data_IF_918699845781
#
_entry.id   IF_918699845781
#
_cell.length_a   1.000
_cell.length_b   1.000
_cell.length_c   1.000
_cell.angle_alpha   90.00
_cell.angle_beta   90.00
_cell.angle_gamma   90.00
#
_symmetry.space_group_name_H-M   'P 1'
#
loop_
_entity.id
_entity.type
_entity.pdbx_description
1 polymer ?
#
# COMPACT_ATOMS: atom_id res chain seq x y z
N UNK A 1 -0.18 -3.07 -4.17
CA UNK A 1 0.33 -1.70 -4.94
C UNK A 1 0.69 -2.50 -6.72
N UNK A 2 0.49 -1.54 -7.56
CA UNK A 2 1.35 -1.69 -9.07
C UNK A 2 2.46 -1.99 -9.06
N UNK A 3 3.53 -3.07 -9.63
CA UNK A 3 4.82 -3.23 -9.85
C UNK A 3 5.21 -1.63 -10.30
N UNK A 4 6.14 -0.66 -9.31
CA UNK A 4 7.01 0.53 -9.61
C UNK A 4 8.38 0.23 -9.98
N UNK A 5 8.89 0.85 -11.20
CA UNK A 5 9.95 0.21 -11.16
C UNK A 5 11.11 1.96 -10.85
N UNK A 6 11.54 1.54 -9.53
CA UNK A 6 12.11 1.86 -8.53
C UNK A 6 13.54 1.47 -8.01
N UNK A 7 14.91 2.07 -8.76
CA UNK A 7 15.80 1.11 -8.07
C UNK A 7 16.20 1.69 -6.73
N UNK A 8 17.02 0.64 -5.56
CA UNK A 8 17.29 0.79 -4.72
C UNK A 8 18.11 -0.25 -3.94
N UNK A 9 18.39 0.03 -2.57
CA UNK A 9 18.80 -0.76 -2.00
C UNK A 9 17.84 -1.49 -0.58
N UNK A 10 18.21 -3.16 -0.43
CA UNK A 10 17.52 -2.96 0.92
C UNK A 10 18.43 -3.64 1.18
N UNK A 11 18.45 -2.90 3.06
CA UNK A 11 19.28 -3.35 4.12
C UNK A 11 19.13 -4.18 5.06
N UNK A 12 20.15 -4.71 5.47
CA UNK A 12 19.72 -5.12 6.78
C UNK A 12 20.59 -4.92 7.97
N UNK A 13 19.94 -3.96 8.81
CA UNK A 13 21.02 -3.45 9.92
C UNK A 13 20.75 -3.88 11.37
N UNK A 14 21.52 -4.07 11.94
CA UNK A 14 21.23 -4.41 13.26
C UNK A 14 21.86 -3.58 14.28
N UNK A 15 22.12 -4.10 15.61
CA UNK A 15 22.78 -2.89 16.48
C UNK A 15 23.82 -3.88 17.96
N UNK A 16 25.07 -3.22 17.71
CA UNK A 16 26.28 -3.78 18.88
C UNK A 16 25.91 -3.03 20.35
N UNK A 17 26.39 -3.32 21.03
CA UNK A 17 26.43 -2.77 22.42
C UNK A 17 28.17 -2.40 22.28
N UNK A 18 28.18 -0.73 22.38
CA UNK A 18 29.69 -0.18 22.22
C UNK A 18 30.37 -0.21 23.14
N UNK A 19 29.99 -0.92 24.71
CA UNK A 19 30.95 -1.69 25.97
C UNK A 19 31.05 -2.69 25.58
N UNK A 20 29.56 -3.49 25.31
CA UNK A 20 29.92 -5.05 26.28
C UNK A 20 30.25 -5.55 24.44
N UNK A 21 30.50 -4.90 23.82
CA UNK A 21 30.48 -5.91 21.94
C UNK A 21 29.20 -6.69 21.71
N UNK A 22 27.90 -6.58 22.51
CA UNK A 22 27.51 -7.71 22.55
C UNK A 22 26.11 -7.42 21.34
N UNK A 23 26.00 -8.24 20.30
CA UNK A 23 25.22 -8.02 19.18
C UNK A 23 23.41 -8.75 19.65
N UNK A 24 22.65 -7.56 19.59
CA UNK A 24 21.19 -7.57 20.04
C UNK A 24 20.56 -8.14 18.87
N UNK A 25 19.36 -9.02 19.03
CA UNK A 25 18.73 -9.79 18.16
C UNK A 25 17.48 -9.11 17.07
N UNK A 26 17.53 -7.79 16.93
CA UNK A 26 16.89 -6.83 16.37
C UNK A 26 17.24 -6.31 14.92
N UNK A 27 17.01 -6.81 13.89
CA UNK A 27 17.14 -6.46 12.81
C UNK A 27 16.44 -5.40 11.63
N UNK A 28 16.32 -4.26 11.77
CA UNK A 28 16.36 -3.38 10.82
C UNK A 28 16.52 -3.76 9.22
N UNK A 29 14.87 -3.81 9.01
CA UNK A 29 14.69 -4.55 7.25
C UNK A 29 14.00 -3.31 6.71
N UNK A 30 14.93 -2.36 5.75
CA UNK A 30 14.54 -1.25 5.15
C UNK A 30 15.44 -0.47 3.99
N UNK A 31 14.74 0.05 3.57
CA UNK A 31 15.21 0.87 2.04
C UNK A 31 16.13 1.73 1.66
N UNK A 32 16.65 1.88 1.02
CA UNK A 32 17.34 3.57 0.51
C UNK A 32 17.10 3.44 -0.92
N UNK A 33 17.12 4.98 -1.49
CA UNK A 33 17.17 5.18 -2.77
C UNK A 33 18.69 4.57 -3.74
N UNK A 34 18.60 4.59 -5.15
CA UNK A 34 19.38 4.13 -5.75
C UNK A 34 20.79 5.04 -5.33
N UNK A 35 20.51 5.89 -5.52
CA UNK A 35 21.79 7.17 -5.65
C UNK A 35 22.23 7.49 -4.58
N UNK A 36 21.22 6.63 -3.00
CA UNK A 36 21.78 6.99 -1.42
C UNK A 36 22.71 5.74 -1.39
N UNK A 37 24.40 5.93 -0.59
CA UNK A 37 24.48 4.28 -0.45
C UNK A 37 24.16 4.03 1.05
N UNK A 38 24.43 2.88 1.55
CA UNK A 38 23.44 2.17 2.41
C UNK A 38 24.45 2.83 3.41
N UNK A 39 25.56 2.93 3.81
CA UNK A 39 26.38 3.53 4.64
C UNK A 39 25.73 5.12 4.72
N UNK A 40 25.60 5.82 4.12
CA UNK A 40 24.83 7.37 4.18
C UNK A 40 23.67 6.75 5.49
N UNK A 41 22.57 6.05 4.69
CA UNK A 41 21.29 5.63 5.68
C UNK A 41 21.67 4.86 6.89
N UNK A 42 22.82 4.20 6.91
CA UNK A 42 23.49 3.45 8.54
C UNK A 42 24.13 4.96 9.07
N UNK A 43 24.48 6.09 8.56
CA UNK A 43 24.63 7.21 9.46
C UNK A 43 23.41 7.71 10.01
N UNK A 44 22.58 8.10 9.33
CA UNK A 44 21.25 8.59 9.73
C UNK A 44 21.11 7.72 10.86
N UNK A 45 20.75 6.67 10.99
CA UNK A 45 20.30 5.64 11.71
C UNK A 45 21.37 5.53 13.10
N UNK A 46 22.67 6.04 13.32
CA UNK A 46 23.72 5.98 13.82
C UNK A 46 23.40 6.94 14.67
N UNK A 47 22.99 8.39 13.89
CA UNK A 47 22.73 9.62 14.70
C UNK A 47 21.89 9.91 15.76
N UNK A 48 22.52 10.14 17.06
CA UNK A 48 21.93 9.64 18.20
C UNK A 48 21.34 8.47 19.17
N UNK A 49 21.69 7.54 18.28
CA UNK A 49 21.52 6.12 18.78
C UNK A 49 22.87 5.67 19.44
N UNK A 50 22.60 5.09 20.90
CA UNK A 50 23.72 4.73 22.19
C UNK A 50 24.32 3.77 21.50
N UNK A 51 23.60 3.04 20.78
CA UNK A 51 24.26 1.27 19.93
C UNK A 51 24.97 1.50 18.83
N UNK A 52 26.09 0.72 18.47
CA UNK A 52 26.49 0.87 17.39
C UNK A 52 25.87 0.09 15.86
N UNK A 53 25.27 0.99 14.84
CA UNK A 53 24.47 0.68 13.79
C UNK A 53 25.42 -0.24 13.17
N UNK A 54 25.41 -1.53 12.45
CA UNK A 54 26.11 -2.38 11.51
C UNK A 54 25.32 -2.83 10.92
N UNK A 55 25.65 -2.85 9.61
CA UNK A 55 24.96 -4.26 8.34
C UNK A 55 25.51 -5.56 9.04
N UNK A 56 24.44 -6.05 9.34
CA UNK A 56 24.07 -7.57 9.60
C UNK A 56 24.20 -8.80 8.42
N UNK A 57 23.72 -8.53 7.35
CA UNK A 57 24.01 -9.01 5.67
C UNK A 57 23.42 -8.20 5.09
N UNK A 58 24.48 -8.54 3.79
CA UNK A 58 24.58 -7.93 2.42
C UNK A 58 23.28 -7.22 2.30
N UNK A 59 23.75 -5.79 1.72
CA UNK A 59 22.48 -5.36 1.02
C UNK A 59 22.20 -5.44 -0.56
N UNK A 60 20.85 -5.76 -1.06
CA UNK A 60 20.48 -6.09 -2.06
C UNK A 60 19.81 -5.03 -3.25
N UNK A 61 20.97 -4.81 -4.32
CA UNK A 61 19.85 -4.22 -5.20
C UNK A 61 19.23 -4.58 -6.17
N UNK A 62 17.94 -3.64 -6.35
CA UNK A 62 17.19 -4.15 -6.87
C UNK A 62 16.30 -3.04 -7.66
N UNK A 63 15.60 -2.95 -9.06
CA UNK A 63 14.98 -2.52 -10.02
C UNK A 63 13.55 -2.44 -8.91
N UNK A 64 12.76 -3.02 -8.09
CA UNK A 64 11.53 -2.46 -7.62
C UNK A 64 11.38 -2.27 -6.02
N UNK A 65 12.03 -1.91 -5.76
CA UNK A 65 12.60 -1.22 -4.20
C UNK A 65 11.56 -1.12 -2.89
N UNK A 66 10.20 -0.10 -3.77
CA UNK A 66 9.51 -0.42 -2.45
C UNK A 66 8.13 -1.29 -2.74
N UNK A 67 8.80 -2.29 -3.60
CA UNK A 67 7.33 -3.68 -3.56
C UNK A 67 8.49 -4.74 -3.19
N UNK A 68 9.94 -5.01 -3.46
CA UNK A 68 10.72 -5.70 -2.35
C UNK A 68 10.46 -5.76 -1.21
N UNK A 69 10.78 -3.92 -0.27
CA UNK A 69 10.60 -4.06 0.95
C UNK A 69 9.39 -4.20 1.35
N UNK A 70 8.30 -3.72 0.83
CA UNK A 70 6.78 -4.42 1.08
C UNK A 70 6.34 -5.55 0.92
N UNK A 71 6.72 -6.36 0.54
CA UNK A 71 7.13 -7.99 0.55
C UNK A 71 7.88 -8.31 1.95
N UNK A 72 9.06 -8.13 2.27
CA UNK A 72 9.40 -7.95 3.44
C UNK A 72 9.41 -8.30 4.72
N UNK A 73 8.59 -6.88 4.70
CA UNK A 73 7.75 -6.30 5.75
C UNK A 73 6.44 -7.57 5.83
N UNK A 74 5.47 -7.44 5.03
CA UNK A 74 4.73 -8.53 4.85
C UNK A 74 4.88 -9.89 5.63
N UNK A 75 5.77 -10.15 4.80
CA UNK A 75 6.05 -12.00 4.95
C UNK A 75 7.06 -12.10 6.62
N UNK A 76 7.60 -11.31 6.92
CA UNK A 76 8.24 -11.35 8.37
C UNK A 76 7.17 -10.68 9.16
N UNK A 77 5.90 -10.07 9.12
CA UNK A 77 5.35 -8.80 10.01
C UNK A 77 4.84 -9.85 11.34
N UNK A 78 5.24 -11.00 11.44
CA UNK A 78 4.92 -12.26 12.80
C UNK A 78 6.39 -11.75 13.54
N UNK A 79 7.45 -11.62 13.09
CA UNK A 79 8.60 -10.99 13.46
C UNK A 79 9.19 -9.62 14.02
N UNK A 80 8.18 -8.55 13.18
CA UNK A 80 8.16 -7.47 13.85
C UNK A 80 7.38 -6.78 15.33
N UNK A 81 8.65 -5.94 15.23
CA UNK A 81 8.87 -5.58 17.09
C UNK A 81 8.50 -4.32 17.08
N UNK A 82 8.96 -3.56 16.04
CA UNK A 82 8.42 -2.05 16.60
C UNK A 82 9.07 -0.79 15.08
N UNK A 83 8.21 0.01 14.51
CA UNK A 83 8.85 0.29 13.24
C UNK A 83 9.06 -0.66 12.18
N UNK A 84 10.40 -0.49 11.66
CA UNK A 84 11.23 -1.51 10.31
C UNK A 84 11.85 -2.35 11.43
N UNK A 85 11.99 -2.65 12.14
CA UNK A 85 12.68 -3.50 13.37
C UNK A 85 11.94 -4.78 13.92
N UNK A 86 12.62 -6.35 13.31
CA UNK A 86 12.54 -7.19 13.43
C UNK A 86 13.03 -8.00 14.66
N UNK A 87 12.62 -8.87 15.06
CA UNK A 87 13.24 -10.25 16.24
C UNK A 87 13.40 -11.25 15.26
N UNK A 88 15.04 -11.53 14.61
CA UNK A 88 15.00 -12.49 13.60
C UNK A 88 16.64 -13.23 14.70
N UNK A 89 16.09 -14.32 15.23
CA UNK A 89 17.69 -15.12 14.67
C UNK A 89 18.27 -15.43 13.82
N UNK A 90 19.89 -15.88 14.15
CA UNK A 90 20.92 -16.06 12.94
C UNK A 90 20.11 -16.52 11.82
N UNK A 91 19.13 -17.69 12.43
CA UNK A 91 18.60 -18.45 11.27
C UNK A 91 17.62 -17.97 11.19
N UNK A 92 16.87 -17.11 11.48
CA UNK A 92 15.76 -16.33 10.63
C UNK A 92 16.10 -15.09 9.76
N UNK A 93 17.56 -14.47 10.25
CA UNK A 93 18.24 -13.39 9.39
C UNK A 93 18.64 -14.49 7.99
N UNK A 94 18.97 -15.23 7.90
CA UNK A 94 19.85 -16.21 7.13
C UNK A 94 18.15 -16.14 6.13
N UNK A 95 17.16 -16.79 6.66
CA UNK A 95 16.00 -17.43 5.65
C UNK A 95 15.29 -15.76 5.20
N UNK A 96 15.47 -14.46 6.12
CA UNK A 96 15.37 -13.09 5.23
C UNK A 96 15.76 -12.72 4.29
N UNK A 97 17.07 -13.28 4.33
CA UNK A 97 18.36 -12.84 3.00
C UNK A 97 18.06 -13.81 1.76
N UNK A 98 17.58 -14.71 1.97
CA UNK A 98 17.18 -15.72 1.40
C UNK A 98 16.25 -15.54 0.26
N UNK A 99 15.53 -14.87 0.93
CA UNK A 99 13.59 -14.59 0.73
C UNK A 99 13.96 -13.34 0.13
N UNK A 100 14.89 -12.62 0.65
CA UNK A 100 14.88 -11.30 -0.03
C UNK A 100 15.11 -11.41 -1.71
N UNK A 101 16.60 -12.12 -1.96
CA UNK A 101 17.31 -12.22 -2.95
C UNK A 101 16.42 -13.59 -4.04
N UNK A 102 15.12 -14.36 -3.40
CA UNK A 102 14.63 -15.15 -4.26
C UNK A 102 13.51 -14.23 -4.99
N UNK A 103 12.76 -13.20 -4.25
CA UNK A 103 11.50 -12.28 -4.58
C UNK A 103 12.43 -11.36 -5.02
N UNK A 104 13.70 -10.97 -5.27
CA UNK A 104 14.08 -9.70 -6.19
C UNK A 104 14.91 -10.21 -7.58
N UNK A 105 14.74 -11.74 -7.20
CA UNK A 105 14.98 -12.76 -8.47
C UNK A 105 13.89 -12.58 -9.35
N UNK A 106 12.54 -12.61 -8.72
CA UNK A 106 10.95 -12.96 -9.53
C UNK A 106 11.24 -11.30 -9.93
N UNK A 107 11.29 -10.64 -9.53
CA UNK A 107 11.06 -9.20 -9.38
C UNK A 107 11.49 -8.56 -11.25
N UNK A 108 12.87 -8.88 -11.02
CA UNK A 108 13.80 -8.20 -12.03
C UNK A 108 13.72 -9.24 -13.22
N UNK A 109 12.89 -10.64 -13.05
CA UNK A 109 12.65 -11.57 -14.14
C UNK A 109 11.35 -10.92 -15.45
N UNK A 110 10.83 -9.28 -14.43
CA UNK A 110 10.07 -8.53 -15.66
C UNK A 110 10.30 -7.47 -15.70
N UNK A 111 11.49 -6.95 -15.18
CA UNK A 111 12.17 -6.01 -15.28
C UNK A 111 11.97 -5.53 -16.70
N UNK A 112 12.29 -6.06 -17.86
CA UNK A 112 11.84 -5.82 -19.01
C UNK A 112 10.72 -5.78 -19.37
N UNK A 113 9.34 -6.50 -19.45
CA UNK A 113 8.34 -6.47 -19.34
C UNK A 113 7.67 -4.78 -18.80
N UNK A 114 8.31 -4.42 -17.49
CA UNK A 114 7.74 -3.61 -16.73
C UNK A 114 8.36 -1.84 -17.50
N UNK A 115 9.77 -2.00 -18.02
CA UNK A 115 10.23 -0.58 -18.78
C UNK A 115 9.14 -0.72 -20.05
N UNK A 116 9.04 -1.49 -21.03
CA UNK A 116 8.25 -1.68 -22.58
C UNK A 116 6.88 -1.18 -21.49
N UNK A 117 6.05 -1.38 -20.63
CA UNK A 117 4.98 -0.89 -20.27
C UNK A 117 5.03 0.86 -19.74
N UNK A 118 5.95 0.89 -19.70
CA UNK A 118 6.36 1.99 -18.87
C UNK A 118 6.28 3.00 -20.08
N UNK A 119 6.81 2.22 -21.43
CA UNK A 119 7.50 3.09 -22.73
C UNK A 119 5.88 3.23 -23.60
N UNK A 120 4.91 2.20 -23.71
CA UNK A 120 3.82 2.12 -24.13
C UNK A 120 2.84 2.84 -23.63
N UNK A 121 2.70 3.06 -22.06
CA UNK A 121 2.13 3.97 -21.30
C UNK A 121 1.79 5.90 -21.88
N UNK A 122 3.12 6.08 -22.83
CA UNK A 122 3.25 6.99 -23.54
C UNK A 122 2.32 7.63 -25.00
N UNK A 123 2.34 6.51 -25.20
CA UNK A 123 1.53 6.40 -26.41
C UNK A 123 0.00 6.05 -26.71
N UNK A 124 -0.60 6.74 -27.53
CA UNK A 124 -2.40 5.91 -28.09
C UNK A 124 -2.43 4.57 -27.98
N UNK A 125 -3.17 3.93 -27.93
CA UNK A 125 -3.33 2.53 -28.13
C UNK A 125 -3.96 2.26 -29.70
N UNK A 126 -3.57 1.54 -30.68
CA UNK A 126 -4.31 1.33 -32.18
C UNK A 126 -5.65 1.03 -31.76
N UNK A 127 -6.34 0.71 -31.07
CA UNK A 127 -8.22 0.77 -31.32
C UNK A 127 -8.55 -0.76 -31.46
N UNK A 128 -7.70 -1.49 -31.27
CA UNK A 128 -7.56 -3.23 -31.55
C UNK A 128 -8.08 -3.53 -30.15
N UNK A 129 -8.81 -4.85 -30.20
CA UNK A 129 -8.86 -6.04 -29.10
C UNK A 129 -8.65 -6.87 -30.06
N UNK A 130 -7.42 -8.12 -29.60
CA UNK A 130 -7.17 -9.49 -29.86
C UNK A 130 -7.29 -10.79 -29.06
N UNK A 131 -7.33 -11.90 -29.26
CA UNK A 131 -8.18 -12.69 -28.88
C UNK A 131 -6.77 -13.29 -28.15
N UNK A 132 -6.95 -13.77 -26.67
CA UNK A 132 -5.82 -14.54 -25.72
C UNK A 132 -5.16 -15.33 -26.39
N UNK A 133 -3.67 -15.47 -26.38
CA UNK A 133 -3.31 -16.79 -26.88
C UNK A 133 -3.01 -17.54 -25.22
N UNK A 134 -2.27 -18.72 -25.31
CA UNK A 134 -2.15 -19.67 -24.40
C UNK A 134 -1.44 -19.38 -23.22
N UNK A 135 -0.26 -18.57 -24.10
CA UNK A 135 0.88 -18.09 -22.58
C UNK A 135 -0.07 -16.91 -21.66
N UNK A 136 -0.88 -16.14 -22.29
CA UNK A 136 -1.66 -14.80 -21.78
C UNK A 136 -2.74 -15.90 -20.92
N UNK A 137 -3.42 -16.97 -21.09
CA UNK A 137 -4.25 -17.30 -20.51
C UNK A 137 -3.80 -17.97 -19.69
N UNK A 138 -2.60 -18.38 -19.47
CA UNK A 138 -1.97 -19.36 -18.78
C UNK A 138 -1.91 -17.88 -17.34
N UNK A 139 -1.06 -16.91 -17.54
CA UNK A 139 -0.75 -15.68 -16.96
C UNK A 139 -1.65 -15.13 -16.10
N UNK A 140 -3.23 -15.35 -17.09
CA UNK A 140 -4.25 -14.65 -16.44
C UNK A 140 -5.14 -15.75 -15.52
N UNK A 141 -4.75 -17.04 -15.30
CA UNK A 141 -5.52 -18.23 -14.65
C UNK A 141 -4.51 -17.79 -13.57
N UNK A 142 -3.23 -17.72 -13.42
CA UNK A 142 -2.69 -17.97 -11.95
C UNK A 142 -2.51 -16.41 -11.38
N UNK A 143 -2.78 -15.48 -12.46
CA UNK A 143 -3.56 -13.93 -12.13
C UNK A 143 -4.47 -14.08 -11.11
N UNK A 144 -5.78 -14.69 -11.55
CA UNK A 144 -7.00 -14.98 -10.85
C UNK A 144 -7.19 -15.81 -9.88
N UNK A 145 -6.17 -17.07 -9.91
CA UNK A 145 -5.94 -18.00 -8.37
C UNK A 145 -5.17 -16.78 -7.40
N UNK A 146 -4.22 -16.34 -7.47
CA UNK A 146 -3.48 -15.23 -6.52
C UNK A 146 -4.58 -14.41 -6.10
N UNK A 147 -5.19 -13.52 -6.72
CA UNK A 147 -6.01 -12.41 -6.73
C UNK A 147 -7.03 -13.05 -5.77
N UNK A 148 -8.04 -14.45 -5.91
CA UNK A 148 -8.42 -14.73 -4.92
C UNK A 148 -7.97 -15.04 -3.65
N UNK A 149 -6.84 -15.66 -3.15
CA UNK A 149 -6.16 -15.72 -2.27
C UNK A 149 -6.12 -14.54 -1.33
N UNK A 150 -5.76 -13.76 -2.18
CA UNK A 150 -5.55 -12.63 -2.23
C UNK A 150 -6.60 -11.38 -1.26
N UNK A 151 -7.72 -11.84 -1.93
CA UNK A 151 -8.88 -11.18 -1.72
C UNK A 151 -9.67 -11.34 0.04
N UNK A 152 -9.03 -12.93 -0.03
CA UNK A 152 -9.64 -13.70 1.01
C UNK A 152 -8.75 -13.67 2.26
N UNK A 153 -7.75 -13.34 2.14
CA UNK A 153 -6.53 -12.63 3.56
C UNK A 153 -6.55 -11.73 3.62
N UNK A 154 -7.11 -10.72 2.81
CA UNK A 154 -7.66 -9.17 3.07
C UNK A 154 -9.19 -9.22 4.05
N UNK A 155 -9.93 -9.62 3.56
CA UNK A 155 -11.27 -9.88 3.99
C UNK A 155 -10.96 -10.16 5.35
N UNK A 156 -10.11 -11.19 5.44
CA UNK A 156 -10.17 -12.05 7.25
C UNK A 156 -9.42 -10.66 7.68
N UNK A 157 -8.06 -10.03 7.20
CA UNK A 157 -7.25 -8.84 8.31
C UNK A 157 -8.61 -7.92 8.47
N UNK A 158 -9.68 -7.62 7.18
CA UNK A 158 -10.67 -7.31 7.46
C UNK A 158 -11.79 -7.16 9.02
N UNK A 159 -11.78 -8.47 8.97
CA UNK A 159 -12.67 -9.40 10.21
C UNK A 159 -12.23 -8.93 11.18
N UNK A 160 -11.28 -9.62 10.93
CA UNK A 160 -10.08 -9.10 12.57
C UNK A 160 -9.77 -7.85 13.11
N UNK A 161 -9.52 -7.16 12.22
CA UNK A 161 -9.77 -5.98 12.31
C UNK A 161 -10.93 -5.35 12.88
N UNK A 162 -12.05 -5.32 12.57
CA UNK A 162 -13.39 -5.08 13.04
C UNK A 162 -13.67 -5.59 14.52
N UNK A 163 -13.20 -6.72 14.41
CA UNK A 163 -13.33 -7.56 15.84
C UNK A 163 -12.44 -7.01 16.97
N UNK A 164 -11.19 -6.59 16.79
CA UNK A 164 -10.28 -5.64 17.50
C UNK A 164 -11.68 -4.00 17.60
N UNK A 165 -12.03 -3.63 17.02
CA UNK A 165 -12.20 -2.48 16.77
C UNK A 165 -13.29 -2.68 17.54
N UNK A 166 -14.47 -3.69 17.27
CA UNK A 166 -15.53 -3.77 18.70
C UNK A 166 -14.72 -3.59 20.24
N UNK A 167 -14.00 -4.27 20.50
CA UNK A 167 -13.65 -4.52 21.85
C UNK A 167 -12.96 -3.33 22.03
N UNK A 168 -12.42 -2.44 20.78
CA UNK A 168 -12.10 -0.87 21.31
C UNK A 168 -13.53 0.10 21.85
N UNK A 169 -14.11 0.11 21.66
CA UNK A 169 -15.77 0.83 21.58
C UNK A 169 -15.37 2.18 21.15
N UNK A 170 -15.80 3.20 22.02
CA UNK A 170 -14.93 4.37 22.47
C UNK A 170 -13.75 4.98 22.96
N UNK A 171 -12.72 4.20 23.15
CA UNK A 171 -11.59 3.64 23.77
C UNK A 171 -10.46 4.32 22.95
N UNK A 172 -9.56 5.15 23.35
CA UNK A 172 -8.50 5.58 22.27
C UNK A 172 -7.81 4.51 21.87
N UNK A 173 -7.76 3.24 21.71
CA UNK A 173 -7.15 2.21 21.32
C UNK A 173 -7.29 1.05 22.12
N UNK A 174 -7.01 -0.42 21.60
CA UNK A 174 -6.29 -1.29 22.37
C UNK A 174 -4.56 -1.13 22.72
N UNK A 175 -4.36 -1.56 23.68
CA UNK A 175 -2.65 -1.01 24.14
C UNK A 175 -1.71 -1.99 23.98
N UNK A 176 -0.94 -0.83 23.03
CA UNK A 176 -0.14 -1.08 22.46
C UNK A 176 -0.99 -1.82 20.70
N UNK A 177 -1.38 -2.37 20.55
CA UNK A 177 -2.19 -3.38 19.39
C UNK A 177 -2.79 -2.36 18.38
N UNK A 178 -3.89 -1.29 19.25
CA UNK A 178 -4.34 -0.29 17.99
C UNK A 178 -4.70 1.35 18.14
N UNK A 179 -4.83 2.12 17.35
CA UNK A 179 -5.28 3.27 17.91
C UNK A 179 -6.48 3.64 17.22
N UNK A 180 -7.39 4.29 18.15
CA UNK A 180 -8.79 4.96 17.48
C UNK A 180 -8.20 6.77 17.64
N UNK A 181 -8.84 7.17 16.97
CA UNK A 181 -8.83 9.11 17.19
C UNK A 181 -9.97 9.79 16.57
N UNK A 182 -9.87 11.00 16.40
CA UNK A 182 -10.89 11.78 15.91
C UNK A 182 -9.39 12.55 14.89
N UNK A 183 -9.74 12.75 13.89
CA UNK A 183 -9.15 13.47 12.64
C UNK A 183 -9.73 14.48 12.72
N UNK A 184 -9.07 15.64 12.56
CA UNK A 184 -9.74 17.01 11.70
C UNK A 184 -9.78 16.87 10.68
N UNK A 185 -10.82 17.71 9.58
CA UNK A 185 -10.49 17.29 8.42
C UNK A 185 -10.26 18.93 7.92
N UNK A 186 -9.36 18.91 6.75
CA UNK A 186 -9.10 20.06 6.55
C UNK A 186 -10.41 20.50 5.65
N UNK A 187 -10.77 22.13 5.94
CA UNK A 187 -11.32 23.13 4.38
C UNK A 187 -12.26 22.46 3.52
N UNK A 188 -12.89 22.03 3.12
CA UNK A 188 -13.19 21.82 1.75
C UNK A 188 -14.03 22.84 1.31
N UNK A 189 -13.46 23.08 -0.37
CA UNK A 189 -14.11 24.11 -1.19
C UNK A 189 -15.74 23.43 -1.65
N UNK A 190 -16.25 24.56 -1.31
CA UNK A 190 -17.92 23.91 -1.93
C UNK A 190 -17.63 24.76 -3.69
N UNK A 191 -17.31 23.87 -4.16
CA UNK A 191 -17.21 23.92 -5.75
C UNK A 191 -18.56 23.82 -6.41
N UNK A 192 -19.50 23.00 -6.20
CA UNK A 192 -20.77 23.29 -6.47
C UNK A 192 -21.24 24.65 -6.41
N UNK A 193 -21.69 24.97 -5.26
CA UNK A 193 -21.91 26.30 -4.96
C UNK A 193 -21.22 27.63 -5.54
N UNK A 194 -19.98 27.44 -5.40
CA UNK A 194 -19.21 28.54 -6.26
C UNK A 194 -19.16 28.84 -7.79
N UNK A 195 -19.79 27.39 -8.84
CA UNK A 195 -19.91 27.08 -9.55
C UNK A 195 -21.41 27.86 -10.15
N UNK A 196 -22.29 27.90 -8.93
CA UNK A 196 -23.32 28.52 -9.37
C UNK A 196 -23.76 29.48 -9.21
N UNK A 197 -23.14 30.00 -8.04
CA UNK A 197 -23.04 31.62 -7.95
C UNK A 197 -22.64 32.75 -8.48
N UNK A 198 -21.08 32.13 -9.10
CA UNK A 198 -19.94 32.83 -9.92
C UNK A 198 -19.79 32.88 -11.12
N UNK A 199 -20.58 31.72 -12.39
CA UNK A 199 -20.41 31.50 -13.64
C UNK A 199 -19.53 32.43 -14.34
N UNK A 200 -19.27 33.68 -14.16
CA UNK A 200 -18.36 34.49 -14.52
C UNK A 200 -17.27 34.26 -14.17
N UNK A 201 -16.96 33.84 -13.14
CA UNK A 201 -15.57 33.85 -12.05
C UNK A 201 -15.20 32.28 -12.99
N UNK A 202 -15.43 31.79 -12.81
CA UNK A 202 -15.82 29.88 -12.85
C UNK A 202 -15.03 30.31 -14.70
N UNK A 203 -15.53 30.98 -15.64
CA UNK A 203 -15.39 30.91 -16.70
C UNK A 203 -13.61 31.71 -16.66
N UNK A 204 -13.43 32.69 -15.92
CA UNK A 204 -12.37 33.15 -15.90
C UNK A 204 -11.10 32.14 -15.57
N UNK A 205 -10.95 31.14 -14.55
CA UNK A 205 -10.23 30.16 -14.27
C UNK A 205 -10.50 28.20 -14.80
N UNK A 206 -11.40 28.63 -15.34
CA UNK A 206 -11.35 27.37 -16.26
C UNK A 206 -9.84 27.15 -16.88
N UNK A 207 -9.43 25.69 -17.18
CA UNK A 207 -8.28 25.52 -17.46
C UNK A 207 -8.75 23.71 -18.11
N UNK A 208 -8.25 23.94 -19.46
CA UNK A 208 -8.43 22.42 -20.08
C UNK A 208 -6.26 22.68 -20.13
N UNK A 209 -6.54 21.15 -19.89
CA UNK A 209 -5.10 20.25 -19.89
C UNK A 209 -5.35 18.94 -20.48
N UNK A 210 -4.62 18.44 -21.65
CA UNK A 210 -4.39 17.43 -22.17
C UNK A 210 -3.72 16.61 -21.24
N UNK A 211 -4.19 14.93 -20.97
CA UNK A 211 -3.57 14.25 -20.18
C UNK A 211 -4.05 12.73 -21.32
N UNK A 212 -2.99 12.07 -20.68
CA UNK A 212 -2.76 10.46 -21.72
C UNK A 212 -3.58 9.59 -20.70
N UNK A 213 -4.81 9.07 -20.94
CA UNK A 213 -5.74 8.35 -20.07
C UNK A 213 -4.71 6.98 -20.05
N UNK A 214 -4.53 5.81 -18.90
CA UNK A 214 -3.78 4.96 -18.80
C UNK A 214 -4.07 4.13 -18.02
N UNK A 215 -5.60 3.59 -18.32
CA UNK A 215 -5.94 2.80 -16.94
C UNK A 215 -6.21 0.98 -17.76
N UNK A 216 -5.55 0.78 -16.74
CA UNK A 216 -5.11 -0.87 -17.01
C UNK A 216 -6.21 -1.55 -15.81
N UNK A 217 -6.99 -2.46 -16.58
CA UNK A 217 -8.25 -3.23 -15.77
C UNK A 217 -8.20 -4.49 -16.20
N UNK A 218 -8.18 -5.62 -15.39
CA UNK A 218 -8.16 -6.78 -15.51
C UNK A 218 -9.63 -7.19 -15.41
N UNK A 219 -10.12 -8.28 -16.50
CA UNK A 219 -11.52 -8.86 -16.78
C UNK A 219 -11.85 -9.55 -15.62
N UNK A 220 -13.53 -9.36 -15.01
CA UNK A 220 -13.46 -9.99 -13.75
C UNK A 220 -12.48 -10.54 -12.37
N UNK A 221 -11.53 -9.07 -12.67
CA UNK A 221 -10.76 -9.28 -11.92
C UNK A 221 -11.87 -10.22 -10.11
N UNK A 222 -11.14 -11.01 -9.77
CA UNK A 222 -11.70 -11.57 -8.10
C UNK A 222 -11.39 -10.76 -7.20
N UNK A 223 -12.69 -10.61 -6.34
CA UNK A 223 -13.00 -9.56 -4.97
C UNK A 223 -13.65 -10.07 -3.97
N UNK A 224 -13.76 -9.44 -3.11
CA UNK A 224 -14.18 -9.86 -1.50
C UNK A 224 -15.72 -10.64 -1.58
N UNK A 225 -16.28 -9.19 -2.28
CA UNK A 225 -17.73 -9.31 -2.41
C UNK A 225 -18.50 -10.51 -3.19
N UNK A 226 -17.69 -10.33 -4.73
CA UNK A 226 -17.82 -11.30 -5.64
C UNK A 226 -17.33 -13.18 -5.09
N UNK A 227 -16.32 -13.16 -4.99
CA UNK A 227 -15.63 -14.37 -4.79
C UNK A 227 -15.80 -15.22 -3.52
N UNK A 228 -16.15 -14.26 -2.15
CA UNK A 228 -16.44 -14.83 -0.85
C UNK A 228 -18.07 -14.37 -0.52
N UNK A 229 -18.68 -14.06 -1.24
CA UNK A 229 -20.30 -13.78 -0.40
C UNK A 229 -20.37 -13.49 0.86
N UNK A 230 -20.57 -14.92 1.38
CA UNK A 230 -20.99 -15.24 2.54
C UNK A 230 -20.04 -14.56 3.51
N UNK A 231 -18.42 -14.60 3.66
CA UNK A 231 -17.47 -14.01 4.47
C UNK A 231 -17.91 -12.28 4.55
N UNK A 232 -17.90 -11.92 3.00
CA UNK A 232 -17.85 -10.50 3.18
C UNK A 232 -19.41 -10.24 3.59
N UNK A 233 -20.46 -11.18 3.41
CA UNK A 233 -21.41 -10.14 4.22
C UNK A 233 -21.65 -10.16 6.12
N UNK A 234 -20.88 -11.43 6.55
CA UNK A 234 -20.63 -11.66 7.67
C UNK A 234 -19.99 -10.29 8.04
N UNK A 235 -18.76 -9.85 7.62
CA UNK A 235 -17.65 -8.66 7.91
C UNK A 235 -18.59 -6.86 7.83
N UNK A 236 -19.86 -7.18 6.87
CA UNK A 236 -20.57 -6.14 6.64
C UNK A 236 -21.81 -6.08 8.08
N UNK A 237 -21.97 -7.06 8.58
CA UNK A 237 -23.00 -7.10 9.67
C UNK A 237 -22.00 -6.90 10.90
N UNK A 238 -20.33 -7.37 10.83
CA UNK A 238 -19.53 -7.03 12.06
C UNK A 238 -19.10 -5.94 12.27
N UNK A 239 -19.54 -4.91 10.85
CA UNK A 239 -18.96 -3.23 11.10
C UNK A 239 -20.16 -2.67 11.36
N UNK A 240 -21.72 -3.03 11.07
CA UNK A 240 -22.58 -2.48 11.57
C UNK A 240 -22.84 -2.00 13.05
N UNK A 241 -21.91 -3.11 13.48
CA UNK A 241 -21.74 -2.78 15.16
C UNK A 241 -20.84 -1.82 15.69
N UNK A 242 -20.29 -1.27 15.02
CA UNK A 242 -19.79 -0.31 15.22
C UNK A 242 -20.62 0.91 16.12
N UNK A 243 -20.19 1.29 17.09
CA UNK A 243 -20.68 3.05 17.18
C UNK A 243 -20.66 3.45 16.85
N UNK A 244 -21.54 4.76 16.61
CA UNK A 244 -21.54 5.81 15.96
C UNK A 244 -20.80 6.76 16.61
N UNK A 245 -19.37 6.95 17.00
CA UNK A 245 -18.45 7.51 18.02
C UNK A 245 -18.11 8.96 17.21
N UNK A 246 -18.47 10.30 18.79
CA UNK A 246 -18.62 11.71 18.64
C UNK A 246 -17.66 11.62 19.26
N UNK A 247 -16.98 10.98 20.44
CA UNK A 247 -16.09 11.45 20.80
C UNK A 247 -14.96 9.91 21.25
N UNK A 248 -13.79 10.51 21.49
CA UNK A 248 -12.92 9.09 21.68
C UNK A 248 -12.17 9.49 23.02
N UNK A 249 -12.22 8.25 24.15
CA UNK A 249 -11.66 8.79 24.98
C UNK A 249 -9.81 8.64 25.30
N UNK A 250 -9.32 9.42 25.83
CA UNK A 250 -7.62 9.71 25.61
C UNK A 250 -7.37 7.73 26.52
N UNK A 251 -8.41 7.48 27.72
CA UNK A 251 -7.79 6.18 27.60
C UNK A 251 -7.97 4.97 26.54
N UNK A 252 -7.11 3.51 26.85
CA UNK A 252 -6.95 2.47 26.36
C UNK A 252 -7.71 1.43 26.52
N UNK A 253 -7.56 0.68 26.29
CA UNK A 253 -8.37 -0.78 26.70
C UNK A 253 -7.04 -1.60 27.10
N UNK A 254 -6.50 -2.03 28.39
CA UNK A 254 -5.81 -3.16 28.56
C UNK A 254 -5.50 -4.07 27.52
N UNK A 255 -4.57 -4.15 27.36
CA UNK A 255 -4.17 -5.67 26.09
C UNK A 255 -5.21 -6.91 27.63
N UNK A 256 -5.35 -8.12 26.91
CA UNK A 256 -5.48 -9.13 27.40
C UNK A 256 -4.80 -10.49 26.43
N UNK A 257 -4.81 -11.73 26.44
CA UNK A 257 -4.61 -12.83 25.95
C UNK A 257 -5.58 -12.79 24.28
N UNK A 258 -6.72 -12.45 24.33
CA UNK A 258 -7.93 -12.32 23.76
C UNK A 258 -7.42 -11.49 22.40
N UNK A 259 -7.04 -9.91 22.81
CA UNK A 259 -6.48 -9.13 21.97
C UNK A 259 -5.03 -9.55 21.46
N UNK A 260 -4.30 -10.17 21.72
CA UNK A 260 -3.33 -10.67 21.83
C UNK A 260 -3.26 -11.72 20.49
N UNK A 261 -4.14 -12.64 20.63
CA UNK A 261 -4.56 -13.30 19.69
C UNK A 261 -4.70 -12.73 18.25
N UNK A 262 -5.88 -11.92 18.56
CA UNK A 262 -6.49 -11.14 17.48
C UNK A 262 -5.40 -10.68 16.63
N UNK A 263 -4.37 -9.96 17.30
CA UNK A 263 -3.25 -9.10 16.74
C UNK A 263 -2.43 -10.27 15.82
N UNK A 264 -2.15 -11.31 16.40
CA UNK A 264 -1.04 -12.32 15.98
C UNK A 264 -2.04 -13.04 15.13
N UNK A 265 -3.07 -13.33 15.01
CA UNK A 265 -3.93 -13.72 13.26
C UNK A 265 -3.81 -12.26 12.32
N UNK A 266 -3.75 -11.37 12.69
CA UNK A 266 -4.24 -10.21 12.22
C UNK A 266 -2.37 -10.06 11.35
N UNK A 267 -1.29 -10.29 12.18
CA UNK A 267 0.08 -10.22 11.63
C UNK A 267 0.60 -11.63 10.27
N UNK A 268 -0.38 -12.74 11.09
CA UNK A 268 0.34 -14.07 10.48
C UNK A 268 -0.68 -13.79 8.99
N UNK A 269 -2.28 -13.19 8.95
CA UNK A 269 -2.93 -12.89 7.95
C UNK A 269 -1.90 -11.83 6.54
N UNK A 270 -1.08 -11.00 6.65
CA UNK A 270 -0.12 -10.14 6.57
C UNK A 270 1.05 -11.00 6.00
N UNK A 271 1.51 -12.05 6.54
CA UNK A 271 2.65 -13.05 6.38
C UNK A 271 2.36 -13.95 5.14
N UNK A 272 0.41 -14.50 5.10
CA UNK A 272 0.31 -15.40 4.28
C UNK A 272 0.04 -14.14 2.90
N UNK A 273 -0.37 -13.15 2.84
CA UNK A 273 -0.60 -11.91 2.02
C UNK A 273 0.47 -12.31 0.98
N UNK A 274 1.83 -11.69 1.61
CA UNK A 274 3.11 -11.34 0.73
C UNK A 274 3.11 -12.45 -0.23
N UNK A 275 2.81 -13.47 -0.19
CA UNK A 275 2.83 -13.98 -1.45
C UNK A 275 2.26 -14.25 -2.76
N UNK A 276 1.18 -14.06 -2.06
CA UNK A 276 -0.25 -14.25 -3.59
C UNK A 276 -0.61 -12.50 -3.66
N UNK A 277 -0.24 -11.47 -2.81
CA UNK A 277 -0.01 -10.04 -3.27
C UNK A 277 1.33 -10.14 -4.66
N UNK A 278 2.62 -10.18 -3.97
CA UNK A 278 3.18 -10.36 -5.36
C UNK A 278 3.67 -11.06 -6.70
N UNK A 279 2.82 -12.09 -6.44
CA UNK A 279 2.27 -12.88 -7.43
C UNK A 279 1.85 -12.40 -8.56
N UNK A 280 0.55 -11.86 -7.86
CA UNK A 280 -1.08 -11.06 -8.41
C UNK A 280 -0.03 -9.59 -9.08
N UNK A 281 0.68 -9.05 -8.72
CA UNK A 281 1.25 -7.92 -9.25
C UNK A 281 1.98 -7.90 -10.47
N UNK A 282 2.90 -9.37 -10.26
CA UNK A 282 3.53 -9.75 -11.41
C UNK A 282 2.79 -10.24 -12.34
N UNK A 283 2.01 -11.26 -12.54
CA UNK A 283 0.89 -11.38 -13.48
C UNK A 283 0.13 -10.32 -14.24
N UNK A 284 -0.47 -9.51 -13.31
CA UNK A 284 -1.01 -8.33 -13.80
C UNK A 284 -0.25 -7.85 -14.76
N UNK A 285 1.15 -7.53 -14.46
CA UNK A 285 2.32 -7.03 -15.51
C UNK A 285 2.35 -7.31 -16.43
N UNK A 286 2.93 -8.86 -16.57
CA UNK A 286 3.06 -9.68 -17.71
C UNK A 286 1.51 -9.85 -18.92
N UNK A 287 0.44 -9.87 -18.09
CA UNK A 287 -1.08 -9.29 -18.61
C UNK A 287 -0.89 -7.57 -19.38
N UNK A 288 -0.57 -6.93 -18.94
CA UNK A 288 -0.58 -5.47 -19.09
C UNK A 288 0.84 -5.52 -20.34
N UNK A 289 1.78 -5.73 -20.36
CA UNK A 289 3.05 -5.82 -21.61
C UNK A 289 2.55 -7.03 -22.75
N UNK A 290 1.38 -7.81 -22.39
CA UNK A 290 1.06 -8.69 -23.23
C UNK A 290 -0.13 -7.90 -24.40
N UNK A 291 -1.21 -6.86 -23.50
CA UNK A 291 -1.58 -6.09 -24.68
C UNK A 291 -1.46 -5.25 -25.27
N UNK A 292 0.12 -4.57 -25.20
CA UNK A 292 0.80 -4.22 -26.09
C UNK A 292 0.46 -2.90 -26.66
N UNK A 293 0.36 -2.53 -27.64
CA UNK A 293 -0.44 -1.42 -28.36
C UNK A 293 -1.84 -1.50 -28.55
N UNK A 294 -2.27 -2.70 -28.12
CA UNK A 294 -4.01 -3.13 -28.23
C UNK A 294 -4.95 -2.41 -27.34
N UNK A 295 -5.89 -2.45 -27.52
CA UNK A 295 -6.86 -1.86 -26.71
C UNK A 295 -7.35 -2.65 -25.36
N UNK A 296 -7.47 -4.10 -26.06
CA UNK A 296 -7.64 -4.91 -24.80
C UNK A 296 -7.70 -6.26 -25.96
N UNK A 297 -7.19 -7.26 -24.70
CA UNK A 297 -7.07 -8.93 -24.56
C UNK A 297 -8.72 -9.29 -24.26
N UNK A 298 -9.17 -10.20 -25.58
CA UNK A 298 -10.82 -10.13 -25.10
C UNK A 298 -11.02 -11.29 -24.10
N UNK A 299 -12.14 -11.71 -23.22
CA UNK A 299 -12.49 -11.99 -21.83
C UNK A 299 -11.11 -11.67 -20.69
N UNK A 300 -9.72 -11.18 -21.18
CA UNK A 300 -8.31 -10.68 -20.19
C UNK A 300 -8.62 -9.42 -19.46
N UNK A 301 -8.09 -8.22 -20.22
CA UNK A 301 -8.13 -6.97 -19.76
C UNK A 301 -8.10 -6.22 -21.28
N UNK A 302 -8.32 -4.67 -19.87
CA UNK A 302 -8.54 -4.03 -21.20
C UNK A 302 -7.56 -2.60 -20.73
N UNK A 303 -6.72 -2.14 -21.37
CA UNK A 303 -5.90 -0.92 -21.09
C UNK A 303 -6.14 0.35 -22.64
N UNK A 304 -7.11 1.17 -22.63
CA UNK A 304 -7.23 1.74 -23.37
C UNK A 304 -6.38 3.14 -23.22
N UNK A 305 -5.52 3.29 -24.08
CA UNK A 305 -4.53 4.52 -24.04
C UNK A 305 -5.22 5.92 -25.29
N UNK A 306 -5.12 6.59 -24.63
CA UNK A 306 -5.86 7.91 -25.24
C UNK A 306 -5.48 9.09 -24.82
N UNK A 307 -5.15 10.27 -25.61
CA UNK A 307 -5.59 11.85 -25.13
C UNK A 307 -6.87 12.57 -24.89
N UNK A 308 -7.04 12.42 -23.64
CA UNK A 308 -8.32 13.08 -23.26
C UNK A 308 -8.27 14.70 -22.64
N UNK A 309 -9.08 15.75 -23.17
CA UNK A 309 -9.06 16.59 -22.12
C UNK A 309 -9.86 16.62 -21.44
N UNK A 310 -9.13 17.34 -20.26
CA UNK A 310 -10.38 17.71 -19.14
C UNK A 310 -10.13 19.24 -19.34
N UNK A 311 -11.03 19.85 -19.03
CA UNK A 311 -11.58 21.15 -18.78
C UNK A 311 -11.53 20.66 -17.19
N UNK A 312 -11.46 22.00 -16.21
CA UNK A 312 -11.54 21.99 -14.87
C UNK A 312 -11.34 23.30 -14.63
N UNK A 313 -12.20 23.47 -13.52
CA UNK A 313 -11.89 24.68 -12.39
C UNK A 313 -10.71 24.64 -11.96
N UNK A 314 -9.87 25.73 -12.12
CA UNK A 314 -8.62 25.45 -11.49
C UNK A 314 -8.27 26.56 -10.26
N UNK A 315 -8.65 25.23 -8.70
CA UNK A 315 -8.94 26.10 -7.74
C UNK A 315 -7.89 26.57 -6.91
N UNK A 316 -6.68 25.88 -7.46
CA UNK A 316 -5.18 26.90 -7.17
C UNK A 316 -4.98 28.17 -7.42
N UNK A 317 -5.30 28.55 -9.18
CA UNK A 317 -5.24 30.28 -9.35
C UNK A 317 -6.44 31.15 -8.82
N UNK A 318 -7.34 29.68 -8.55
CA UNK A 318 -8.60 31.05 -8.27
C UNK A 318 -8.22 30.74 -6.95
N UNK A 319 -7.60 30.18 -5.81
CA UNK A 319 -7.11 30.79 -4.61
C UNK A 319 -6.21 31.73 -4.32
N UNK A 320 -4.86 32.10 -5.55
CA UNK A 320 -4.38 32.79 -5.36
C UNK A 320 -4.88 34.59 -6.11
N UNK A 321 -5.73 34.33 -7.16
CA UNK A 321 -6.39 35.53 -7.91
C UNK A 321 -7.53 35.76 -6.80
N UNK A 322 -8.37 35.16 -6.35
CA UNK A 322 -9.45 35.54 -5.54
C UNK A 322 -9.30 34.74 -4.39
N UNK A 323 -8.52 35.20 -3.02
CA UNK A 323 -8.31 34.83 -1.75
C UNK A 323 -9.62 34.86 -0.83
N UNK A 324 -10.07 36.09 -1.01
CA UNK A 324 -11.00 36.31 0.16
C UNK A 324 -12.56 35.67 -0.64
N UNK A 325 -12.80 35.49 -1.88
CA UNK A 325 -13.55 34.76 -2.70
C UNK A 325 -13.85 33.13 -2.28
N UNK A 326 -12.85 32.56 -2.50
CA UNK A 326 -12.39 31.24 -2.45
C UNK A 326 -12.61 30.70 -0.61
N UNK A 327 -12.07 31.88 0.04
CA UNK A 327 -12.52 31.48 1.66
C UNK A 327 -13.91 31.60 1.90
N UNK A 328 -14.54 32.52 1.28
CA UNK A 328 -16.30 32.15 1.81
C UNK A 328 -16.81 31.02 1.26
N UNK A 329 -16.29 30.23 0.07
CA UNK A 329 -16.77 28.93 0.11
C UNK A 329 -16.55 28.02 0.75
N UNK A 330 -15.39 27.90 1.91
CA UNK A 330 -14.60 26.87 2.43
C UNK A 330 -15.79 26.33 3.41
N UNK A 331 -15.98 25.34 3.56
CA UNK A 331 -16.97 24.61 4.71
C UNK A 331 -15.89 23.72 5.67
N UNK A 332 -16.44 23.73 6.59
CA UNK A 332 -15.64 22.61 8.17
C UNK A 332 -16.29 21.59 7.70
N UNK A 333 -16.11 20.78 7.88
CA UNK A 333 -16.20 19.12 7.94
C UNK A 333 -16.20 18.60 9.18
N UNK A 334 -17.41 17.76 9.27
CA UNK A 334 -17.08 16.94 10.49
C UNK A 334 -16.09 16.30 10.29
N UNK A 335 -15.18 16.12 11.81
CA UNK A 335 -14.10 15.07 12.24
C UNK A 335 -14.70 13.41 11.48
N UNK A 336 -13.47 12.96 10.85
CA UNK A 336 -13.73 11.22 10.68
C UNK A 336 -13.04 10.47 12.32
N UNK A 337 -13.76 9.44 12.56
CA UNK A 337 -13.15 8.37 13.29
C UNK A 337 -12.06 7.76 12.47
N UNK A 338 -11.17 7.59 12.83
CA UNK A 338 -9.94 6.83 12.31
C UNK A 338 -9.25 5.29 12.98
N UNK A 339 -9.25 4.49 12.88
CA UNK A 339 -8.88 3.43 13.21
C UNK A 339 -7.53 2.26 12.23
N UNK A 340 -6.47 2.27 13.10
CA UNK A 340 -5.47 1.48 13.04
C UNK A 340 -4.94 0.44 13.61
N UNK A 341 -4.50 -0.58 13.13
CA UNK A 341 -3.80 -1.34 13.75
C UNK A 341 -2.57 -1.15 13.92
N UNK A 342 -1.94 -1.74 14.93
CA UNK A 342 -0.47 -1.50 15.19
C UNK A 342 0.19 -2.44 13.93
N UNK A 343 1.30 -2.60 12.84
CA UNK A 343 1.24 -3.42 12.31
C UNK A 343 3.01 -4.53 12.44
N UNK A 344 3.13 -4.12 14.34
CA UNK A 344 4.15 -4.81 14.57
C UNK A 344 3.68 -4.99 16.11
N UNK A 345 4.32 -5.83 16.97
CA UNK A 345 3.71 -6.42 18.54
C UNK A 345 5.47 -6.29 19.50
N UNK A 346 5.23 -4.91 20.29
CA UNK A 346 6.21 -5.47 21.56
C UNK A 346 5.95 -6.07 22.44
N UNK A 347 5.04 -7.20 22.97
CA UNK A 347 5.13 -7.60 23.86
C UNK A 347 4.87 -9.09 23.80
#
# INVERSE_FOLDING_TARGET
MALTNKEGWLYFLGEIDFKTGEKFGYVKIGKTDYDRPVSDRSSDHQTGNPRHIVEVADSIRTNFIDNLETYMHHRFATKRVHGEWFQLSDYDLAEAVKEANRVNDLLNAVLTDSQEVSEMSKSESNGKTIAANKTVLADYQEFVANEKQRALHKLNQEIVAAKMRNLTSSFGGLDEVSVLSLVARPLKFNKADFEKDHPTIVAKYMKTEEKMARNFSISNKPSAAKTYPEINQDFKELKEKYENISSVKDSLVSRDSTIESLHQEWLELHESEAEVMILSEIFSLKLQHACGENEAIEDVCKWKRQVQEKTSLDTTALKEGEPTLYASYQATQSPTVRYKVTPYRCY
#
